data_IF_940691575577
#
_entry.id   IF_940691575577
#
_cell.length_a   1.000
_cell.length_b   1.000
_cell.length_c   1.000
_cell.angle_alpha   90.00
_cell.angle_beta   90.00
_cell.angle_gamma   90.00
#
_symmetry.space_group_name_H-M   'P 1'
#
loop_
_entity.id
_entity.type
_entity.pdbx_description
1 polymer ?
#
# COMPACT_ATOMS: atom_id res chain seq x y z
N UNK A 1 27.37 -34.73 30.60
CA UNK A 1 27.16 -33.80 30.07
C UNK A 1 26.17 -33.96 28.53
N UNK A 2 25.26 -34.88 28.83
CA UNK A 2 24.18 -35.22 27.91
C UNK A 2 23.06 -34.11 28.06
N UNK A 3 22.72 -33.51 29.73
CA UNK A 3 21.81 -32.88 29.74
C UNK A 3 22.06 -31.57 29.00
N UNK A 4 23.15 -31.35 29.06
CA UNK A 4 23.77 -29.41 28.69
C UNK A 4 23.54 -29.71 27.34
N UNK A 5 24.45 -30.60 26.65
CA UNK A 5 24.97 -30.44 25.30
C UNK A 5 23.46 -31.31 24.25
N UNK A 6 23.53 -31.09 23.09
CA UNK A 6 22.53 -31.19 21.96
C UNK A 6 21.02 -30.98 21.65
N UNK A 7 20.93 -31.28 20.81
CA UNK A 7 19.37 -30.62 20.42
C UNK A 7 18.01 -29.80 21.65
N UNK A 8 17.87 -31.10 22.51
CA UNK A 8 17.08 -31.16 23.80
C UNK A 8 18.20 -31.15 25.01
N UNK A 9 19.24 -30.56 24.68
CA UNK A 9 19.92 -30.21 25.99
C UNK A 9 19.38 -28.44 26.42
N UNK A 10 19.44 -28.56 27.82
CA UNK A 10 18.99 -27.31 28.88
C UNK A 10 19.34 -26.11 28.56
N UNK A 11 20.48 -26.32 27.53
CA UNK A 11 20.74 -24.67 26.75
C UNK A 11 19.75 -24.38 25.56
N UNK A 12 19.69 -25.24 24.84
CA UNK A 12 18.72 -25.05 23.30
C UNK A 12 16.85 -24.93 23.93
N UNK A 13 16.95 -25.63 24.56
CA UNK A 13 15.32 -25.42 25.16
C UNK A 13 14.76 -24.63 25.77
N UNK A 14 15.92 -24.42 27.02
CA UNK A 14 15.59 -23.47 28.06
C UNK A 14 15.68 -22.20 28.28
N UNK A 15 17.48 -22.25 27.93
CA UNK A 15 17.63 -20.79 27.68
C UNK A 15 17.39 -19.66 26.25
N UNK A 16 17.60 -20.41 25.36
CA UNK A 16 17.35 -20.00 23.63
C UNK A 16 15.94 -19.73 23.31
N UNK A 17 15.07 -20.42 24.00
CA UNK A 17 13.86 -20.51 23.41
C UNK A 17 13.01 -21.02 24.56
N UNK A 18 12.08 -19.99 24.84
CA UNK A 18 11.04 -20.14 25.93
C UNK A 18 9.25 -19.91 25.67
N UNK A 19 8.59 -21.04 26.42
CA UNK A 19 7.48 -20.52 26.13
C UNK A 19 7.10 -19.34 26.72
N UNK A 20 6.32 -18.20 25.86
CA UNK A 20 5.80 -16.60 27.04
C UNK A 20 4.36 -17.12 26.96
N UNK A 21 4.08 -16.41 28.32
CA UNK A 21 2.52 -15.90 28.06
C UNK A 21 2.10 -14.85 27.03
N UNK A 22 0.73 -14.50 27.11
CA UNK A 22 0.15 -13.48 26.60
C UNK A 22 0.37 -14.02 24.65
N UNK A 23 1.02 -14.87 24.44
CA UNK A 23 0.95 -15.34 23.04
C UNK A 23 -0.20 -16.09 22.27
N UNK A 24 -1.27 -16.03 21.11
CA UNK A 24 -1.54 -16.82 20.42
C UNK A 24 -1.20 -17.48 18.92
N UNK A 25 -1.98 -18.34 18.36
CA UNK A 25 -1.67 -18.75 17.16
C UNK A 25 -3.17 -19.02 16.41
N UNK A 26 -3.05 -18.69 14.95
CA UNK A 26 -4.10 -18.95 14.20
C UNK A 26 -3.69 -19.20 12.73
N UNK A 27 -4.50 -19.27 12.01
CA UNK A 27 -4.28 -19.53 10.38
C UNK A 27 -4.35 -17.86 9.74
N UNK A 28 -3.78 -17.40 9.19
CA UNK A 28 -3.67 -16.38 8.49
C UNK A 28 -4.68 -15.88 7.03
N UNK A 29 -4.93 -15.12 6.84
CA UNK A 29 -6.20 -14.49 5.58
C UNK A 29 -5.58 -12.75 5.18
N UNK A 30 -5.74 -12.98 4.13
CA UNK A 30 -5.70 -11.65 3.60
C UNK A 30 -6.71 -10.26 3.67
N UNK A 31 -6.11 -9.33 4.02
CA UNK A 31 -6.80 -8.07 4.44
C UNK A 31 -6.57 -7.13 3.87
N UNK A 32 -7.34 -6.99 2.53
CA UNK A 32 -6.48 -5.75 1.68
C UNK A 32 -7.27 -4.70 1.83
N UNK A 33 -8.39 -4.14 3.07
CA UNK A 33 -8.74 -2.72 3.42
C UNK A 33 -8.10 -2.36 4.55
N UNK A 34 -6.59 -3.53 5.60
CA UNK A 34 -6.10 -2.81 6.24
C UNK A 34 -4.68 -1.55 6.09
N UNK A 35 -4.87 -1.16 6.74
CA UNK A 35 -3.83 0.11 6.28
C UNK A 35 -2.53 -0.93 6.77
N UNK A 36 -1.25 -0.57 6.35
CA UNK A 36 0.08 -1.39 6.21
C UNK A 36 0.29 -1.97 8.06
N UNK A 37 -0.14 -0.43 9.06
CA UNK A 37 0.19 -0.88 9.98
C UNK A 37 -0.17 -1.75 10.97
N UNK A 38 -1.87 -1.96 10.42
CA UNK A 38 -2.61 -2.66 10.71
C UNK A 38 -2.53 -4.59 10.88
N UNK A 39 -3.28 -5.00 11.25
CA UNK A 39 -3.87 -5.99 11.64
C UNK A 39 -4.73 -6.29 12.33
N UNK A 40 -6.01 -7.45 11.44
CA UNK A 40 -7.22 -8.22 12.44
C UNK A 40 -6.91 -9.25 12.89
N UNK A 41 -7.26 -9.01 14.61
CA UNK A 41 -7.36 -9.87 15.30
C UNK A 41 -8.56 -10.68 15.46
N UNK A 42 -8.67 -11.72 15.82
CA UNK A 42 -9.99 -12.41 15.36
C UNK A 42 -10.59 -12.03 16.91
N UNK A 43 -11.67 -12.37 17.65
CA UNK A 43 -12.40 -11.99 18.76
C UNK A 43 -12.40 -12.74 19.65
N UNK A 44 -11.85 -14.30 20.02
CA UNK A 44 -11.67 -15.01 20.77
C UNK A 44 -10.53 -15.11 21.11
N UNK A 45 -9.74 -14.82 20.12
CA UNK A 45 -7.70 -14.77 20.69
C UNK A 45 -7.87 -13.54 21.29
N UNK A 46 -8.41 -12.11 20.73
CA UNK A 46 -8.39 -10.98 21.65
C UNK A 46 -8.88 -11.24 22.79
N UNK A 47 -10.10 -11.80 23.05
CA UNK A 47 -10.56 -11.63 24.80
C UNK A 47 -9.08 -12.22 25.42
N UNK A 48 -8.89 -13.57 24.85
CA UNK A 48 -8.20 -14.29 26.03
C UNK A 48 -6.86 -13.56 26.22
N UNK A 49 -6.17 -13.38 24.89
CA UNK A 49 -5.09 -12.14 25.53
C UNK A 49 -5.27 -10.76 25.65
N UNK A 50 -6.40 -10.31 26.04
CA UNK A 50 -6.23 -8.94 26.55
C UNK A 50 -7.08 -9.42 28.33
N UNK A 51 -7.56 -10.19 28.39
CA UNK A 51 -8.33 -10.51 29.31
C UNK A 51 -7.77 -10.03 30.55
N UNK A 52 -6.65 -9.46 31.45
CA UNK A 52 -6.38 -8.87 32.38
C UNK A 52 -6.66 -7.70 32.65
N UNK A 53 -6.03 -6.76 30.94
CA UNK A 53 -6.40 -5.61 30.60
C UNK A 53 -7.91 -5.00 30.52
N UNK A 54 -8.48 -6.03 30.17
CA UNK A 54 -10.54 -5.89 29.88
C UNK A 54 -11.25 -5.93 31.19
N UNK A 55 -10.49 -6.78 32.18
CA UNK A 55 -10.81 -6.49 33.96
C UNK A 55 -10.71 -5.57 34.79
N UNK A 56 -9.41 -4.92 34.05
CA UNK A 56 -9.01 -3.78 34.63
C UNK A 56 -9.85 -2.48 33.91
N UNK A 57 -10.08 -2.61 32.86
CA UNK A 57 -10.95 -1.52 31.68
C UNK A 57 -12.65 -1.57 32.79
N UNK A 58 -12.89 -2.92 32.98
CA UNK A 58 -14.34 -3.15 33.29
C UNK A 58 -14.21 -2.61 35.10
N UNK A 59 -13.62 -2.48 35.93
CA UNK A 59 -13.32 -1.75 37.01
C UNK A 59 -13.13 -0.35 37.10
N UNK A 60 -12.28 0.05 36.53
CA UNK A 60 -12.17 1.59 36.31
C UNK A 60 -13.35 2.25 35.45
N UNK A 61 -14.23 1.65 34.79
CA UNK A 61 -15.14 1.99 34.41
C UNK A 61 -16.50 2.31 35.40
N UNK A 62 -16.37 1.50 37.08
CA UNK A 62 -17.21 0.94 37.27
C UNK A 62 -18.35 0.35 37.17
N UNK A 63 -18.32 -0.59 36.01
CA UNK A 63 -19.47 -1.32 35.80
C UNK A 63 -19.40 -2.51 36.61
N UNK A 64 -17.98 -3.18 36.77
CA UNK A 64 -17.90 -4.43 37.55
C UNK A 64 -17.00 -3.98 39.10
N UNK A 65 -17.69 -4.48 40.71
CA UNK A 65 -16.93 -3.57 41.63
C UNK A 65 -15.62 -4.99 42.22
N UNK A 66 -15.89 -6.24 41.30
CA UNK A 66 -15.14 -7.08 41.57
C UNK A 66 -14.25 -8.02 40.52
N UNK A 67 -13.28 -8.61 40.25
CA UNK A 67 -12.52 -9.49 39.51
C UNK A 67 -13.08 -10.91 38.80
N UNK A 68 -14.18 -11.37 40.04
CA UNK A 68 -14.88 -12.63 39.91
C UNK A 68 -16.31 -12.42 38.96
N UNK A 69 -16.57 -11.20 38.97
CA UNK A 69 -17.94 -10.86 38.45
C UNK A 69 -17.27 -10.58 36.99
N UNK A 70 -16.06 -9.35 36.90
CA UNK A 70 -15.68 -8.90 35.71
C UNK A 70 -15.39 -10.42 34.67
N UNK A 71 -14.51 -11.45 35.27
CA UNK A 71 -14.38 -12.93 34.40
C UNK A 71 -15.72 -13.31 34.00
N UNK A 72 -16.72 -13.14 35.32
CA UNK A 72 -17.99 -14.01 35.13
C UNK A 72 -19.08 -13.67 32.97
N UNK A 73 -18.92 -11.83 33.65
CA UNK A 73 -19.06 -10.86 32.78
C UNK A 73 -18.20 -11.36 30.85
N UNK A 74 -17.35 -11.70 31.28
CA UNK A 74 -16.54 -12.31 29.72
C UNK A 74 -16.66 -13.37 29.12
N UNK A 75 -16.26 -14.66 30.20
CA UNK A 75 -17.71 -15.77 29.78
C UNK A 75 -18.84 -15.47 28.97
N UNK A 76 -19.95 -14.93 29.52
CA UNK A 76 -20.96 -14.90 29.08
C UNK A 76 -21.23 -13.97 28.22
N UNK A 77 -19.84 -13.13 27.46
CA UNK A 77 -19.92 -12.09 26.01
C UNK A 77 -20.54 -11.40 25.78
N UNK A 78 -21.07 -10.44 27.45
CA UNK A 78 -21.68 -9.34 27.10
C UNK A 78 -21.22 -7.95 26.49
N UNK A 79 -22.04 -7.57 25.61
CA UNK A 79 -21.90 -6.34 24.85
C UNK A 79 -20.83 -5.00 25.07
N UNK A 80 -21.10 -4.98 26.16
CA UNK A 80 -19.91 -4.11 27.14
C UNK A 80 -18.58 -4.68 27.01
N UNK A 81 -18.23 -5.53 26.78
CA UNK A 81 -16.75 -6.52 26.85
C UNK A 81 -16.34 -6.33 25.54
N UNK A 82 -16.88 -6.04 24.78
CA UNK A 82 -16.54 -5.85 23.16
C UNK A 82 -15.70 -4.23 23.26
N UNK A 83 -17.04 -3.55 23.75
CA UNK A 83 -16.42 -2.12 23.41
C UNK A 83 -14.85 -1.45 24.59
N UNK A 84 -15.20 -2.28 25.27
CA UNK A 84 -13.87 -1.83 26.21
C UNK A 84 -12.28 -2.87 25.88
N UNK A 85 -12.61 -3.98 25.26
CA UNK A 85 -11.92 -4.69 24.03
C UNK A 85 -11.03 -3.65 23.26
N UNK A 86 -12.18 -2.87 22.62
CA UNK A 86 -11.57 -2.51 21.59
C UNK A 86 -10.67 -1.15 21.88
N UNK A 87 -11.35 -0.42 22.81
CA UNK A 87 -10.21 1.14 23.77
C UNK A 87 -9.34 0.15 24.11
N UNK A 88 -9.16 -0.92 24.90
CA UNK A 88 -7.99 -1.30 25.20
C UNK A 88 -7.04 -1.98 24.24
N UNK A 89 -7.20 -2.31 22.78
CA UNK A 89 -6.93 -2.85 21.62
C UNK A 89 -5.96 -1.45 21.42
N UNK A 90 -6.54 0.02 21.27
CA UNK A 90 -6.70 0.99 20.59
C UNK A 90 -4.55 1.47 21.61
N UNK A 91 -4.83 1.08 22.72
CA UNK A 91 -3.69 1.50 23.08
C UNK A 91 -2.55 0.42 23.20
N UNK A 92 -2.53 -0.47 22.38
CA UNK A 92 -1.82 -1.81 22.72
C UNK A 92 -1.34 -2.35 21.40
N UNK A 93 -0.03 -2.09 20.99
CA UNK A 93 0.40 -2.55 19.88
C UNK A 93 0.53 -4.48 19.48
N UNK A 94 0.78 -5.21 19.15
CA UNK A 94 0.63 -6.65 18.98
C UNK A 94 1.83 -6.67 17.68
N UNK A 95 2.74 -7.82 18.15
CA UNK A 95 3.75 -8.40 17.45
C UNK A 95 3.11 -9.52 16.83
N UNK A 96 3.45 -9.97 15.43
CA UNK A 96 3.00 -11.12 14.73
C UNK A 96 4.42 -11.84 14.02
N UNK A 97 4.42 -12.88 14.37
CA UNK A 97 5.54 -13.64 13.88
C UNK A 97 5.08 -15.05 13.01
N UNK A 98 5.85 -15.08 11.95
CA UNK A 98 5.71 -16.20 11.05
C UNK A 98 7.38 -17.59 11.40
N UNK A 99 6.76 -18.43 11.99
CA UNK A 99 8.03 -19.31 11.77
C UNK A 99 8.44 -20.33 10.23
N UNK A 100 9.31 -20.22 10.34
CA UNK A 100 10.27 -20.06 10.49
C UNK A 100 11.15 -18.61 9.90
N UNK A 101 11.48 -17.61 11.39
CA UNK A 101 12.02 -16.80 11.28
C UNK A 101 13.54 -16.65 10.85
N UNK A 102 13.44 -16.43 9.81
CA UNK A 102 14.87 -16.10 8.66
C UNK A 102 15.74 -14.71 8.93
N UNK A 103 14.99 -13.85 9.52
CA UNK A 103 15.58 -12.32 9.65
C UNK A 103 14.50 -11.41 10.40
N UNK A 104 14.75 -10.00 10.89
CA UNK A 104 13.73 -9.41 11.60
C UNK A 104 12.77 -8.96 10.67
N UNK A 105 12.59 -8.94 9.75
CA UNK A 105 11.16 -8.52 9.24
C UNK A 105 10.07 -9.87 9.15
N UNK A 106 10.78 -11.09 9.57
CA UNK A 106 9.87 -12.44 9.82
C UNK A 106 8.76 -11.63 11.35
N UNK A 107 9.37 -10.82 12.42
CA UNK A 107 8.75 -10.49 13.47
C UNK A 107 8.20 -8.89 12.95
N UNK A 108 7.00 -8.67 13.01
CA UNK A 108 6.47 -7.38 12.84
C UNK A 108 5.70 -6.82 14.17
N UNK A 109 5.46 -5.21 14.07
CA UNK A 109 4.29 -5.01 15.11
C UNK A 109 3.15 -4.00 14.46
N UNK A 110 2.09 -4.28 14.74
CA UNK A 110 0.97 -3.72 14.38
C UNK A 110 -0.18 -3.30 15.42
N UNK A 111 -0.93 -2.24 14.67
CA UNK A 111 -2.12 -1.75 15.53
C UNK A 111 -3.25 -3.11 14.98
N UNK A 112 -3.43 -3.59 16.46
CA UNK A 112 -4.54 -4.57 16.28
C UNK A 112 -5.74 -4.10 15.61
N UNK A 113 -7.19 -4.76 15.08
CA UNK A 113 -8.40 -4.23 14.51
C UNK A 113 -9.28 -5.28 14.96
N UNK A 114 -10.14 -5.86 15.66
CA UNK A 114 -10.69 -6.58 16.22
C UNK A 114 -11.62 -7.05 15.02
N UNK A 115 -11.94 -8.39 14.45
CA UNK A 115 -12.18 -8.99 12.88
C UNK A 115 -13.08 -9.97 13.76
N UNK A 116 -14.31 -9.92 12.62
CA UNK A 116 -14.99 -11.40 12.73
C UNK A 116 -14.73 -12.71 12.15
N UNK A 117 -14.62 -13.60 12.76
CA UNK A 117 -13.95 -14.97 12.45
C UNK A 117 -12.83 -15.07 13.00
N UNK A 118 -12.22 -16.40 13.16
CA UNK A 118 -11.26 -17.26 13.39
C UNK A 118 -9.50 -16.78 13.21
N UNK A 119 -9.77 -16.44 11.82
CA UNK A 119 -8.40 -16.07 11.41
C UNK A 119 -7.92 -14.61 11.50
N UNK A 120 -6.36 -14.61 11.33
CA UNK A 120 -5.79 -13.38 11.46
C UNK A 120 -5.62 -12.86 10.10
N UNK A 121 -6.41 -11.10 10.19
CA UNK A 121 -6.22 -10.83 8.87
C UNK A 121 -4.83 -10.03 8.96
N UNK A 122 -3.80 -10.29 7.76
CA UNK A 122 -2.60 -9.81 7.30
C UNK A 122 -2.92 -8.88 6.56
N UNK A 123 -2.08 -7.70 6.49
CA UNK A 123 -1.74 -6.84 5.60
C UNK A 123 -0.80 -7.73 4.06
N UNK A 124 -1.37 -7.66 2.72
CA UNK A 124 -0.87 -8.28 1.62
C UNK A 124 0.36 -7.43 1.79
N UNK A 125 0.54 -6.19 1.34
CA UNK A 125 2.23 -5.77 1.15
C UNK A 125 3.21 -6.45 2.22
N UNK A 126 2.73 -6.94 3.52
CA UNK A 126 3.88 -7.29 4.46
C UNK A 126 3.88 -8.77 4.52
N UNK A 127 3.79 -9.36 3.31
CA UNK A 127 3.46 -11.19 3.43
C UNK A 127 4.93 -11.32 2.41
N UNK A 128 5.73 -11.04 2.01
CA UNK A 128 7.05 -11.00 1.15
C UNK A 128 7.97 -11.00 2.54
N UNK A 129 7.68 -9.80 3.63
CA UNK A 129 8.66 -9.86 4.98
C UNK A 129 8.44 -10.88 5.57
N UNK A 130 7.37 -11.63 5.76
CA UNK A 130 7.13 -13.03 6.64
C UNK A 130 7.71 -14.29 5.91
N UNK A 131 7.55 -14.27 4.56
CA UNK A 131 7.45 -15.07 3.29
C UNK A 131 6.08 -15.85 3.96
N UNK A 132 4.93 -15.17 3.78
CA UNK A 132 3.89 -16.03 4.04
C UNK A 132 3.06 -15.81 2.54
N UNK A 133 1.71 -16.99 2.56
CA UNK A 133 1.07 -17.15 1.88
C UNK A 133 0.03 -17.74 2.76
N UNK A 134 -1.35 -18.10 2.21
CA UNK A 134 -2.71 -18.16 2.05
C UNK A 134 -3.36 -19.33 2.31
N UNK A 135 -2.40 -20.46 2.16
CA UNK A 135 -2.71 -22.38 2.19
C UNK A 135 -3.18 -22.60 3.23
N UNK A 136 -2.87 -22.40 4.36
CA UNK A 136 -3.53 -22.85 5.58
C UNK A 136 -1.98 -22.42 6.74
N UNK A 137 -1.07 -21.40 6.19
CA UNK A 137 0.43 -20.56 6.42
C UNK A 137 -0.54 -20.39 8.42
N UNK A 138 -0.04 -20.12 9.21
CA UNK A 138 -0.20 -19.80 10.62
C UNK A 138 0.84 -18.91 11.36
N UNK A 139 0.45 -17.85 11.73
CA UNK A 139 1.00 -16.47 12.89
C UNK A 139 0.69 -17.30 13.93
N UNK A 140 1.75 -16.61 14.69
CA UNK A 140 1.75 -16.64 16.38
C UNK A 140 1.91 -15.11 16.60
N UNK A 141 0.91 -14.31 17.61
CA UNK A 141 0.75 -13.28 18.22
C UNK A 141 1.30 -12.90 19.29
N UNK A 142 1.99 -12.08 19.80
CA UNK A 142 3.14 -11.76 21.34
C UNK A 142 1.97 -10.30 21.50
N UNK A 143 1.82 -9.97 22.76
CA UNK A 143 1.50 -8.77 23.70
C UNK A 143 3.19 -7.75 24.06
N UNK A 144 3.23 -6.91 23.69
CA UNK A 144 4.51 -6.15 24.77
C UNK A 144 3.62 -5.83 26.15
N UNK A 145 4.13 -5.92 26.83
CA UNK A 145 3.29 -5.60 28.49
C UNK A 145 3.81 -4.53 28.72
N UNK A 146 5.32 -4.38 28.94
CA UNK A 146 5.45 -3.35 29.66
C UNK A 146 5.87 -2.05 28.39
N UNK A 147 6.07 -0.35 29.17
CA UNK A 147 6.05 0.66 28.26
C UNK A 147 6.95 0.64 27.33
N UNK A 148 8.20 0.35 27.81
CA UNK A 148 9.41 0.24 26.68
C UNK A 148 9.41 -0.92 26.03
N UNK A 149 8.82 -1.75 25.98
CA UNK A 149 8.53 -3.09 25.13
C UNK A 149 7.27 -2.12 23.96
N UNK A 150 6.25 -1.78 24.70
CA UNK A 150 5.49 -1.21 23.62
C UNK A 150 5.72 0.21 22.78
N UNK A 151 7.03 0.79 23.89
CA UNK A 151 7.75 1.49 22.74
C UNK A 151 8.61 1.47 21.39
N UNK A 152 9.40 0.48 21.78
CA UNK A 152 10.29 -0.36 21.00
C UNK A 152 9.27 -0.70 19.63
N UNK A 153 7.67 -1.41 19.85
CA UNK A 153 7.51 -2.18 19.44
C UNK A 153 6.70 -0.74 18.46
N UNK A 154 6.42 0.33 18.73
CA UNK A 154 5.89 1.04 18.31
C UNK A 154 7.00 2.23 17.14
N UNK A 155 8.40 2.17 17.90
CA UNK A 155 9.33 2.89 17.07
C UNK A 155 10.34 2.24 16.70
N UNK A 156 10.39 0.91 16.82
CA UNK A 156 10.92 -0.11 15.86
C UNK A 156 10.94 -0.80 14.85
N UNK A 157 9.24 -2.00 15.54
CA UNK A 157 8.72 -3.20 14.86
C UNK A 157 7.93 -2.67 13.77
N UNK A 158 7.27 -1.59 14.14
CA UNK A 158 5.72 -1.39 13.48
C UNK A 158 5.91 -1.58 11.97
N UNK A 159 5.38 -2.30 10.90
CA UNK A 159 5.31 -2.61 9.55
C UNK A 159 5.66 -1.66 8.61
N UNK A 160 4.94 -0.39 8.54
CA UNK A 160 5.29 0.65 8.21
C UNK A 160 6.66 1.40 8.04
N UNK A 161 7.43 1.45 9.24
CA UNK A 161 8.37 1.79 9.80
C UNK A 161 9.73 1.23 9.09
N UNK A 162 9.80 -0.26 8.92
CA UNK A 162 10.36 -1.48 8.16
C UNK A 162 9.61 -1.99 6.66
N UNK A 163 9.95 -0.77 5.87
CA UNK A 163 9.85 -1.03 4.67
C UNK A 163 10.86 -1.59 3.36
N UNK A 164 12.10 -1.44 3.87
CA UNK A 164 13.51 -1.97 2.85
C UNK A 164 13.91 -2.80 3.97
N UNK A 165 15.00 -3.71 3.04
CA UNK A 165 15.10 -4.98 3.45
C UNK A 165 16.60 -4.51 4.45
N UNK A 166 16.88 -4.85 5.64
CA UNK A 166 18.20 -4.51 5.93
C UNK A 166 19.16 -4.86 5.36
N UNK A 167 19.41 -6.06 4.81
CA UNK A 167 20.37 -6.69 3.95
C UNK A 167 21.11 -5.92 2.27
N UNK A 168 19.77 -5.40 1.73
CA UNK A 168 20.10 -5.02 0.32
C UNK A 168 19.96 -3.20 0.58
N UNK A 169 19.03 -3.00 1.08
CA UNK A 169 18.60 -1.39 1.25
C UNK A 169 17.28 -1.56 0.06
N UNK A 170 16.82 -2.48 -0.50
CA UNK A 170 15.89 -2.70 -1.87
C UNK A 170 14.27 -2.90 -1.15
N UNK A 171 13.37 -2.59 -1.00
CA UNK A 171 12.41 -2.08 -0.46
C UNK A 171 11.30 -3.64 -0.79
N UNK A 172 11.16 -3.88 0.21
CA UNK A 172 9.96 -5.17 0.82
C UNK A 172 8.80 -5.28 0.58
N UNK A 173 8.02 -4.18 0.83
CA UNK A 173 6.63 -3.71 0.69
C UNK A 173 6.26 -3.09 -0.23
N UNK A 174 6.59 -3.93 -1.08
CA UNK A 174 6.28 -3.44 -3.03
C UNK A 174 5.25 -3.96 -3.65
N UNK A 175 4.20 -3.70 -4.10
CA UNK A 175 3.10 -4.33 -4.71
C UNK A 175 3.24 -5.74 -5.67
N UNK A 176 2.79 -6.68 -5.23
CA UNK A 176 2.93 -7.96 -6.01
C UNK A 176 1.61 -8.20 -6.84
N UNK A 177 2.02 -9.52 -7.95
CA UNK A 177 0.68 -10.14 -8.58
C UNK A 177 -0.41 -8.84 -8.72
N UNK A 178 -1.50 -9.61 -7.98
CA UNK A 178 -2.78 -8.51 -8.74
C UNK A 178 -2.52 -6.95 -8.32
N UNK A 179 -1.69 -6.54 -7.64
CA UNK A 179 -1.77 -5.31 -7.47
C UNK A 179 -0.75 -4.95 -8.92
N UNK A 180 0.06 -5.74 -9.45
CA UNK A 180 1.38 -5.37 -10.17
C UNK A 180 0.18 -5.58 -11.54
N UNK A 181 -0.62 -6.18 -11.79
CA UNK A 181 -1.13 -6.61 -12.85
C UNK A 181 -2.25 -5.53 -13.26
N UNK A 182 -3.05 -4.88 -11.95
CA UNK A 182 -3.47 -3.92 -11.92
C UNK A 182 -3.23 -2.72 -12.15
N UNK A 183 -1.99 -2.48 -11.83
CA UNK A 183 -1.45 -1.19 -12.25
C UNK A 183 -0.62 -1.28 -13.50
N UNK A 184 -0.55 -2.24 -14.11
CA UNK A 184 0.27 -2.47 -15.79
C UNK A 184 -0.75 -2.44 -16.34
N UNK A 185 -2.12 -2.93 -16.41
CA UNK A 185 -3.09 -3.17 -17.24
C UNK A 185 -3.74 -1.33 -16.97
N UNK A 186 -3.70 -0.80 -16.15
CA UNK A 186 -3.96 0.47 -15.50
C UNK A 186 -3.17 1.87 -16.62
N UNK A 187 -1.78 1.11 -17.06
CA UNK A 187 -0.32 1.85 -17.45
C UNK A 187 -0.35 1.45 -18.71
N UNK A 188 -0.59 0.08 -19.14
CA UNK A 188 -0.62 -0.26 -20.64
C UNK A 188 -1.15 0.61 -21.65
N UNK A 189 -0.64 1.54 -21.87
CA UNK A 189 -0.49 3.09 -22.95
C UNK A 189 0.15 2.29 -24.17
N UNK A 190 -0.23 2.57 -25.57
CA UNK A 190 0.76 2.30 -26.49
C UNK A 190 1.48 3.83 -27.22
N UNK A 191 2.51 3.76 -26.98
CA UNK A 191 3.58 4.70 -26.99
C UNK A 191 3.64 5.30 -27.71
N UNK A 192 2.53 5.99 -28.60
CA UNK A 192 2.77 6.88 -29.53
C UNK A 192 2.68 8.21 -29.32
N UNK A 193 3.82 8.74 -28.84
CA UNK A 193 4.62 9.92 -28.80
C UNK A 193 3.77 10.77 -29.73
N UNK A 194 4.01 12.31 -29.24
CA UNK A 194 3.77 13.20 -30.14
C UNK A 194 3.93 12.84 -31.47
N UNK A 195 5.08 12.80 -32.19
CA UNK A 195 5.68 11.87 -33.25
C UNK A 195 5.63 11.11 -34.26
N UNK A 196 4.81 9.96 -33.44
CA UNK A 196 4.52 8.58 -34.07
C UNK A 196 3.50 8.93 -35.16
N UNK A 197 2.77 10.43 -35.67
CA UNK A 197 1.63 10.23 -36.55
C UNK A 197 2.46 11.38 -37.31
N UNK A 198 3.99 12.00 -36.91
CA UNK A 198 5.02 12.82 -37.70
C UNK A 198 5.75 11.82 -39.10
N UNK A 199 5.96 10.77 -38.45
CA UNK A 199 6.86 9.86 -39.61
C UNK A 199 6.68 8.60 -39.74
N UNK A 200 5.63 8.66 -40.26
CA UNK A 200 4.92 7.58 -40.98
C UNK A 200 4.78 8.08 -42.61
N UNK A 201 6.07 8.59 -43.13
CA UNK A 201 6.04 9.04 -44.59
C UNK A 201 7.67 7.97 -45.04
N UNK A 202 7.27 7.08 -45.16
CA UNK A 202 8.25 6.13 -46.10
C UNK A 202 8.30 4.88 -45.81
N UNK A 203 7.16 3.93 -46.22
CA UNK A 203 7.63 2.70 -46.67
C UNK A 203 7.30 2.97 -48.05
N UNK A 204 8.29 3.23 -48.94
CA UNK A 204 8.22 3.66 -50.67
C UNK A 204 7.99 2.14 -51.17
N UNK A 205 7.21 1.33 -51.16
CA UNK A 205 7.13 0.44 -52.42
C UNK A 205 5.89 -0.77 -52.56
N UNK A 206 4.91 -0.04 -52.84
CA UNK A 206 3.86 -0.60 -54.06
C UNK A 206 3.30 0.18 -54.64
N UNK A 207 3.18 0.35 -55.82
CA UNK A 207 2.75 0.93 -57.47
C UNK A 207 0.83 0.83 -56.92
N UNK A 208 0.76 2.18 -56.70
CA UNK A 208 -0.68 2.59 -57.88
C UNK A 208 -0.59 4.01 -57.48
N UNK A 209 -1.38 4.60 -58.48
CA UNK A 209 -1.80 6.28 -58.48
C UNK A 209 -3.16 6.48 -58.72
N UNK A 210 -4.21 6.13 -57.74
CA UNK A 210 -5.24 6.75 -57.71
C UNK A 210 -5.22 8.25 -56.86
N UNK A 211 -6.43 8.75 -57.41
CA UNK A 211 -5.98 10.33 -57.18
C UNK A 211 -7.05 10.10 -56.07
N UNK A 212 -6.65 10.08 -54.85
CA UNK A 212 -7.63 10.34 -53.95
C UNK A 212 -7.29 11.95 -53.65
N UNK A 213 -8.99 12.39 -53.13
CA UNK A 213 -8.77 14.06 -52.73
C UNK A 213 -8.16 14.47 -51.92
N UNK A 214 -7.12 15.19 -51.49
CA UNK A 214 -7.07 16.27 -50.88
C UNK A 214 -8.07 16.56 -49.81
N UNK A 215 -8.64 15.58 -49.29
CA UNK A 215 -9.96 15.79 -47.83
C UNK A 215 -9.64 14.80 -46.72
N UNK A 216 -9.25 15.26 -44.85
CA UNK A 216 -9.85 14.25 -43.80
C UNK A 216 -9.13 13.33 -43.57
N UNK A 217 -7.53 13.88 -43.22
CA UNK A 217 -6.79 12.95 -42.02
C UNK A 217 -7.03 13.91 -40.59
N UNK A 218 -7.94 13.89 -40.31
CA UNK A 218 -9.04 14.80 -39.12
C UNK A 218 -8.38 13.69 -37.99
N UNK A 219 -7.35 13.31 -38.10
CA UNK A 219 -6.74 12.70 -37.07
C UNK A 219 -8.04 13.37 -35.44
N UNK A 220 -8.17 12.72 -34.66
CA UNK A 220 -9.12 12.86 -33.15
C UNK A 220 -8.17 13.94 -32.52
N UNK A 221 -8.40 14.83 -32.36
CA UNK A 221 -7.28 15.50 -31.30
C UNK A 221 -7.39 15.66 -30.15
N UNK A 222 -6.39 14.62 -29.74
CA UNK A 222 -6.39 14.38 -28.23
C UNK A 222 -6.95 15.33 -27.17
N UNK A 223 -8.20 15.05 -26.37
CA UNK A 223 -9.16 16.33 -25.52
C UNK A 223 -8.05 16.31 -24.56
N UNK A 224 -8.12 18.01 -24.29
CA UNK A 224 -7.41 18.82 -23.09
C UNK A 224 -8.15 18.48 -22.19
N UNK A 225 -7.82 18.36 -20.68
CA UNK A 225 -8.22 18.93 -19.65
C UNK A 225 -7.39 19.87 -18.65
N UNK A 226 -8.00 20.90 -18.28
CA UNK A 226 -7.48 21.48 -16.73
C UNK A 226 -7.31 21.09 -15.93
N UNK A 227 -8.07 19.89 -15.28
CA UNK A 227 -8.68 19.45 -13.95
C UNK A 227 -8.75 17.91 -14.30
N UNK A 228 -8.20 16.50 -13.50
CA UNK A 228 -8.25 15.61 -13.26
C UNK A 228 -10.32 15.27 -12.90
N UNK A 229 -10.70 15.89 -12.52
CA UNK A 229 -12.02 16.04 -12.40
C UNK A 229 -13.15 16.14 -13.65
N UNK A 230 -12.51 16.91 -14.51
CA UNK A 230 -13.22 16.84 -15.72
C UNK A 230 -13.13 16.32 -16.77
N UNK A 231 -11.86 15.44 -16.92
CA UNK A 231 -11.46 14.08 -17.26
C UNK A 231 -11.85 12.67 -16.80
N UNK A 232 -12.46 12.90 -15.44
CA UNK A 232 -12.87 11.49 -14.81
C UNK A 232 -14.37 11.74 -15.31
N UNK A 233 -14.81 13.36 -14.97
CA UNK A 233 -16.62 13.46 -15.69
C UNK A 233 -16.49 12.91 -17.26
N UNK A 234 -15.71 13.20 -17.86
CA UNK A 234 -15.61 12.70 -19.27
C UNK A 234 -15.52 11.59 -19.27
N UNK A 235 -14.69 10.74 -18.58
CA UNK A 235 -15.10 9.27 -19.01
C UNK A 235 -16.24 8.43 -18.71
N UNK A 236 -16.83 9.02 -16.92
CA UNK A 236 -18.31 8.95 -16.96
C UNK A 236 -19.26 8.78 -17.88
N UNK A 237 -19.03 9.97 -18.51
CA UNK A 237 -19.87 10.48 -19.67
C UNK A 237 -19.68 9.29 -21.12
N UNK A 238 -18.58 8.52 -20.82
CA UNK A 238 -18.41 7.41 -22.26
C UNK A 238 -17.71 8.11 -23.18
N UNK A 239 -17.10 9.53 -23.35
CA UNK A 239 -16.66 10.37 -24.27
C UNK A 239 -15.09 9.98 -24.55
N UNK A 240 -14.42 9.23 -23.51
CA UNK A 240 -12.92 8.90 -23.37
C UNK A 240 -13.33 7.32 -22.88
N UNK A 241 -12.26 6.88 -23.62
CA UNK A 241 -11.69 5.20 -22.80
C UNK A 241 -10.68 5.57 -22.19
N UNK A 242 -10.93 4.40 -20.76
CA UNK A 242 -9.15 4.20 -20.26
C UNK A 242 -8.04 4.25 -20.93
N UNK A 243 -8.17 3.61 -22.41
CA UNK A 243 -6.67 3.78 -22.55
C UNK A 243 -6.49 5.17 -23.89
N UNK A 244 -7.39 5.88 -24.23
CA UNK A 244 -7.21 7.08 -24.50
C UNK A 244 -6.56 7.56 -24.57
N UNK A 245 -5.11 8.35 -25.28
CA UNK A 245 -4.61 9.37 -24.75
C UNK A 245 -4.83 10.81 -24.73
N UNK A 246 -5.00 11.54 -23.49
CA UNK A 246 -5.40 12.72 -23.18
C UNK A 246 -4.24 13.99 -22.68
N UNK A 247 -4.85 15.12 -22.98
CA UNK A 247 -3.62 16.19 -22.23
C UNK A 247 -4.04 16.53 -21.31
N UNK A 248 -3.38 16.27 -20.12
CA UNK A 248 -4.03 16.92 -18.52
C UNK A 248 -2.95 18.43 -18.33
N UNK A 249 -3.53 18.91 -17.78
CA UNK A 249 -2.60 20.59 -16.95
C UNK A 249 -2.76 19.66 -16.04
N UNK A 250 -0.80 19.58 -15.80
CA UNK A 250 -0.36 19.27 -14.08
C UNK A 250 0.31 21.10 -13.85
N UNK A 251 0.02 20.76 -11.99
CA UNK A 251 0.23 21.50 -11.27
C UNK A 251 1.50 21.61 -10.96
N UNK A 252 1.97 22.99 -11.56
CA UNK A 252 3.33 23.48 -11.27
C UNK A 252 3.56 22.82 -9.62
N UNK A 253 3.15 23.28 -8.78
CA UNK A 253 3.65 22.95 -7.33
C UNK A 253 4.31 21.55 -7.01
N UNK A 254 4.48 20.82 -7.81
CA UNK A 254 4.47 19.45 -8.08
C UNK A 254 6.15 19.39 -9.30
N UNK A 255 7.18 19.52 -8.56
CA UNK A 255 8.60 19.19 -9.06
C UNK A 255 8.58 18.67 -9.84
N UNK A 256 8.36 18.71 -11.34
CA UNK A 256 8.89 17.77 -12.44
C UNK A 256 10.35 17.78 -12.43
N UNK A 257 10.82 16.16 -11.60
CA UNK A 257 12.43 15.79 -12.18
C UNK A 257 12.11 15.16 -13.89
N UNK A 258 12.24 16.20 -14.78
CA UNK A 258 12.27 15.83 -15.92
C UNK A 258 13.84 15.82 -16.19
N UNK A 259 14.61 14.53 -17.01
CA UNK A 259 15.92 14.93 -17.67
C UNK A 259 15.81 16.35 -18.75
N UNK A 260 16.97 16.66 -18.62
CA UNK A 260 17.73 17.81 -19.80
C UNK A 260 16.97 17.15 -21.05
N UNK A 261 15.68 17.17 -21.40
CA UNK A 261 15.50 16.95 -22.33
C UNK A 261 15.21 18.12 -23.43
N UNK A 262 15.94 18.11 -25.20
CA UNK A 262 15.56 19.48 -26.15
C UNK A 262 14.44 19.22 -26.35
N UNK A 263 13.34 20.44 -26.55
CA UNK A 263 11.93 20.78 -27.08
C UNK A 263 12.12 20.38 -28.06
N UNK A 264 11.22 19.64 -29.20
CA UNK A 264 10.80 18.65 -30.43
C UNK A 264 10.67 20.18 -31.66
N UNK A 265 9.75 20.96 -30.74
CA UNK A 265 9.33 22.08 -31.44
C UNK A 265 8.63 23.04 -30.84
N UNK A 266 9.38 24.39 -30.79
CA UNK A 266 9.09 25.46 -30.10
C UNK A 266 8.19 26.53 -31.43
N UNK A 267 7.14 26.89 -31.20
CA UNK A 267 5.78 27.62 -31.32
C UNK A 267 5.51 28.97 -30.38
N UNK A 268 5.94 30.41 -31.52
CA UNK A 268 5.69 31.68 -30.74
C UNK A 268 4.30 32.13 -31.30
N UNK A 269 3.15 32.37 -30.44
CA UNK A 269 2.24 33.15 -30.59
C UNK A 269 2.44 34.88 -30.53
N UNK A 270 1.59 35.79 -31.30
CA UNK A 270 1.41 36.71 -31.90
C UNK A 270 1.40 37.51 -30.84
N UNK A 271 0.99 37.28 -29.31
CA UNK A 271 0.48 37.53 -28.30
C UNK A 271 2.22 37.99 -27.23
N UNK A 272 3.19 36.85 -27.62
CA UNK A 272 4.06 36.96 -27.04
C UNK A 272 3.91 35.36 -26.09
N UNK A 273 3.23 34.42 -26.01
CA UNK A 273 2.99 33.19 -25.75
C UNK A 273 3.94 32.14 -26.08
N UNK A 274 4.92 31.37 -25.56
CA UNK A 274 5.65 30.14 -26.30
C UNK A 274 5.17 29.03 -25.76
N UNK A 275 5.16 28.14 -26.78
CA UNK A 275 4.44 26.45 -26.58
C UNK A 275 5.67 25.67 -26.89
N UNK A 276 6.77 25.16 -26.13
CA UNK A 276 7.30 24.28 -25.94
C UNK A 276 7.23 22.68 -26.11
N UNK A 277 6.90 22.18 -26.76
CA UNK A 277 6.40 20.71 -27.47
C UNK A 277 7.44 19.62 -27.13
N UNK A 278 7.69 18.46 -26.15
CA UNK A 278 8.27 17.75 -25.56
C UNK A 278 7.56 16.39 -26.26
N UNK A 279 8.60 15.32 -26.17
CA UNK A 279 7.70 13.71 -26.53
C UNK A 279 6.52 13.56 -25.99
N UNK A 280 6.55 14.00 -24.50
CA UNK A 280 5.45 13.31 -23.53
C UNK A 280 4.71 14.84 -22.97
N UNK A 281 5.47 16.11 -22.92
CA UNK A 281 4.62 17.13 -22.44
C UNK A 281 4.88 18.44 -23.19
N UNK A 282 3.83 19.34 -23.26
CA UNK A 282 3.71 20.92 -23.72
C UNK A 282 3.93 21.48 -22.37
N UNK A 283 5.06 22.46 -23.11
CA UNK A 283 5.09 23.79 -21.64
C UNK A 283 4.55 25.48 -22.27
N UNK A 284 3.52 25.78 -21.41
CA UNK A 284 3.18 26.93 -22.45
C UNK A 284 3.84 28.17 -21.06
N UNK A 285 4.58 29.35 -22.00
CA UNK A 285 4.89 30.24 -20.74
C UNK A 285 5.02 31.62 -22.08
N UNK A 286 5.27 32.38 -20.51
CA UNK A 286 5.11 33.58 -21.25
C UNK A 286 6.51 34.55 -21.63
N UNK A 287 6.11 36.02 -22.40
CA UNK A 287 7.81 36.34 -22.78
C UNK A 287 8.61 36.48 -21.69
N UNK A 288 8.23 36.65 -20.50
CA UNK A 288 9.44 36.65 -19.61
C UNK A 288 9.81 35.73 -18.56
N UNK A 289 9.58 34.86 -19.81
CA UNK A 289 9.78 32.86 -19.21
C UNK A 289 9.20 32.30 -18.27
N UNK A 290 8.14 32.67 -17.42
CA UNK A 290 7.48 32.78 -16.26
C UNK A 290 6.50 31.21 -17.08
N UNK A 291 6.90 30.24 -16.92
CA UNK A 291 5.37 28.93 -16.89
C UNK A 291 4.49 29.27 -16.82
N UNK A 292 3.63 29.45 -17.59
CA UNK A 292 1.92 29.44 -17.14
C UNK A 292 1.42 28.09 -16.80
N UNK A 293 1.80 27.41 -17.67
CA UNK A 293 1.05 25.73 -17.82
C UNK A 293 1.97 24.90 -18.38
N UNK A 294 1.70 23.33 -17.77
CA UNK A 294 2.22 22.37 -18.19
C UNK A 294 1.16 21.06 -18.31
N UNK A 295 1.66 20.93 -19.28
CA UNK A 295 0.49 19.68 -19.84
C UNK A 295 1.34 18.75 -19.97
N UNK A 296 0.93 17.54 -19.49
CA UNK A 296 1.13 16.09 -19.86
C UNK A 296 0.47 15.21 -20.24
N UNK A 297 1.05 14.50 -21.47
CA UNK A 297 0.03 13.48 -22.52
C UNK A 297 0.27 12.30 -21.70
N UNK A 298 -0.74 11.96 -21.37
CA UNK A 298 -0.98 10.61 -20.52
C UNK A 298 -0.61 9.30 -21.60
#
# INVERSE_FOLDING_TARGET
SDVIEGKEGRFRETLLGKRVDYSGRSVIVVGPLLSLHQCGLPREIAIELFQTFVIRGLIRQDVVSNTGIAKSKIREKEPIVWEILQEVMQGHPVLLNRAPTLHRLGIQAFQPILVEGRAICLHPLVCKGFNADFDGDQMAVHIPLSLEAQAEARLLMFSHMNLLSPAIGDPVSVPTQDMLIGLYVLTIGNPRGICANRYNQSNSNCRKKETVSKNDFKYPKDPYFSSSYDALGAYRQKRIHLYSPLWLRWRLDQRVVGSREVPIEVQYESFGNYNEIYKHYRIIGSVKREIRCIYIRT
#
